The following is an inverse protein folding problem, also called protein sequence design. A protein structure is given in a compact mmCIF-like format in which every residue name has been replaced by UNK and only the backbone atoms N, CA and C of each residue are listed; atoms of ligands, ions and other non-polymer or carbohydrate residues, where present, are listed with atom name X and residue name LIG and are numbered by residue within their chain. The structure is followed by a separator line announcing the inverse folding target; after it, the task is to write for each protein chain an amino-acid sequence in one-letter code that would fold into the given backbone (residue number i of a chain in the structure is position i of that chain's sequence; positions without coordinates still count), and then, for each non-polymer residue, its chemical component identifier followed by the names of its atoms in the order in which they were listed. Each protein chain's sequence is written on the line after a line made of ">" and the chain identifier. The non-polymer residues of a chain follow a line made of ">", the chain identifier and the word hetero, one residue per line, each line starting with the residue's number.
data_IF_537264420632
#
_entry.id   IF_537264420632
#
_cell.length_a   1.000
_cell.length_b   1.000
_cell.length_c   1.000
_cell.angle_alpha   90.00
_cell.angle_beta   90.00
_cell.angle_gamma   90.00
#
_symmetry.space_group_name_H-M   'P 1'
#
loop_
_entity.id
_entity.type
_entity.pdbx_description
1 polymer ?
#
# COMPACT_ATOMS: atom_id res chain seq x y z
N UNK A 1 31.74 -10.31 -13.80
CA UNK A 1 29.79 -10.40 -14.44
C UNK A 1 29.81 -9.56 -15.87
N UNK A 2 30.04 -10.10 -16.56
CA UNK A 2 29.85 -9.81 -18.22
C UNK A 2 28.90 -8.67 -18.35
N UNK A 3 28.46 -7.69 -18.35
CA UNK A 3 27.21 -6.89 -18.85
C UNK A 3 26.96 -7.52 -19.94
N UNK A 4 25.76 -8.19 -19.90
CA UNK A 4 25.14 -8.71 -21.27
C UNK A 4 25.12 -7.94 -22.33
N UNK A 5 25.09 -7.92 -23.92
CA UNK A 5 24.52 -7.29 -24.97
C UNK A 5 23.35 -6.75 -25.01
N UNK A 6 23.43 -5.28 -25.28
CA UNK A 6 22.44 -4.91 -26.06
C UNK A 6 21.56 -5.56 -26.84
N UNK A 7 19.82 -5.05 -26.51
CA UNK A 7 19.15 -6.00 -27.31
C UNK A 7 19.52 -5.24 -28.99
N UNK A 8 19.19 -6.15 -29.79
CA UNK A 8 19.48 -6.05 -31.10
C UNK A 8 18.45 -5.11 -32.02
N UNK A 9 17.26 -5.00 -30.99
CA UNK A 9 15.73 -3.74 -31.34
C UNK A 9 15.78 -3.36 -30.56
N UNK A 10 15.92 -1.94 -30.51
CA UNK A 10 15.01 -0.63 -29.68
C UNK A 10 14.13 -1.15 -29.53
N UNK A 11 13.40 -1.29 -28.13
CA UNK A 11 11.92 -1.26 -27.95
C UNK A 11 11.12 -0.23 -28.21
N UNK A 12 9.57 0.35 -28.58
CA UNK A 12 9.04 1.46 -29.41
C UNK A 12 9.16 2.11 -28.23
N UNK A 13 8.92 1.83 -26.97
CA UNK A 13 8.44 2.71 -25.72
C UNK A 13 9.40 2.40 -24.87
N UNK A 14 11.17 3.16 -25.30
CA UNK A 14 12.14 2.94 -24.54
C UNK A 14 12.58 3.60 -23.00
N UNK A 15 11.19 4.32 -22.30
CA UNK A 15 11.06 5.02 -21.48
C UNK A 15 10.79 4.44 -20.56
N UNK A 16 11.43 4.29 -19.58
CA UNK A 16 11.94 3.47 -17.87
C UNK A 16 11.42 4.48 -17.53
N UNK A 17 10.08 3.78 -16.38
CA UNK A 17 9.88 5.22 -14.95
C UNK A 17 10.34 4.08 -13.76
N UNK A 18 10.49 4.48 -12.92
CA UNK A 18 10.70 3.83 -11.66
C UNK A 18 9.64 4.21 -10.82
N UNK A 19 9.15 5.16 -11.05
CA UNK A 19 7.60 5.80 -10.32
C UNK A 19 6.01 5.39 -11.04
N UNK A 20 4.98 6.57 -11.69
CA UNK A 20 4.11 5.64 -12.04
C UNK A 20 4.31 5.03 -13.38
N UNK A 21 3.17 3.88 -13.73
CA UNK A 21 3.39 2.67 -14.95
C UNK A 21 2.59 3.22 -16.30
N UNK A 22 2.71 2.63 -17.13
CA UNK A 22 1.61 3.43 -18.58
C UNK A 22 0.45 2.43 -18.10
N UNK A 23 -0.76 3.40 -18.62
CA UNK A 23 -2.07 2.85 -18.50
C UNK A 23 -2.57 1.66 -19.17
N UNK A 24 -3.42 0.87 -18.56
CA UNK A 24 -3.77 -0.16 -19.79
C UNK A 24 -3.67 0.16 -21.34
N UNK A 25 -3.68 -1.56 -21.87
CA UNK A 25 -3.55 -1.41 -23.21
C UNK A 25 -5.42 -0.67 -23.64
N UNK A 26 -5.10 0.24 -24.61
CA UNK A 26 -6.56 0.94 -25.05
C UNK A 26 -7.08 1.78 -24.32
N UNK A 27 -6.15 2.01 -23.31
CA UNK A 27 -6.80 3.60 -22.29
C UNK A 27 -7.08 5.09 -22.73
N UNK A 28 -7.92 5.48 -23.36
CA UNK A 28 -8.18 6.86 -23.49
C UNK A 28 -9.22 7.44 -22.36
N UNK A 29 -9.01 8.86 -22.55
CA UNK A 29 -10.01 9.40 -21.53
C UNK A 29 -11.47 9.17 -21.42
N UNK A 30 -12.12 9.13 -22.85
CA UNK A 30 -13.61 8.80 -23.26
C UNK A 30 -13.86 7.12 -22.20
N UNK A 31 -13.02 6.46 -22.07
CA UNK A 31 -13.44 5.36 -21.15
C UNK A 31 -13.71 5.36 -19.47
N UNK A 32 -13.68 6.70 -19.60
CA UNK A 32 -14.18 7.22 -17.70
C UNK A 32 -15.46 7.67 -17.55
N UNK A 33 -15.92 7.14 -16.75
CA UNK A 33 -17.61 7.66 -15.90
C UNK A 33 -17.37 9.03 -15.36
N UNK A 34 -17.70 10.43 -16.36
CA UNK A 34 -17.62 11.26 -15.92
C UNK A 34 -19.10 11.98 -14.98
N UNK A 35 -19.88 11.01 -14.62
CA UNK A 35 -21.24 12.02 -14.00
C UNK A 35 -21.04 11.99 -12.68
N UNK A 36 -19.62 11.52 -12.02
CA UNK A 36 -19.40 11.64 -10.85
C UNK A 36 -18.45 13.22 -10.38
N UNK A 37 -18.01 13.70 -11.61
CA UNK A 37 -17.41 14.96 -11.34
C UNK A 37 -18.11 16.50 -11.21
N UNK A 38 -17.49 17.54 -10.82
CA UNK A 38 -18.05 18.09 -10.04
C UNK A 38 -19.02 18.26 -9.13
N UNK A 39 -18.75 16.70 -8.69
CA UNK A 39 -20.36 16.87 -7.76
C UNK A 39 -19.35 16.50 -6.50
N UNK A 40 -20.38 16.61 -5.37
CA UNK A 40 -19.84 16.38 -3.76
C UNK A 40 -19.65 14.67 -3.45
N UNK A 41 -18.19 14.72 -3.38
CA UNK A 41 -17.52 13.00 -2.97
C UNK A 41 -18.75 12.33 -1.93
N UNK A 42 -19.57 13.13 -0.88
CA UNK A 42 -20.21 12.44 -0.45
C UNK A 42 -21.70 12.80 -0.59
N UNK A 43 -21.97 12.82 -2.19
CA UNK A 43 -23.41 12.78 -2.42
C UNK A 43 -23.29 11.01 -3.03
N UNK A 44 -24.87 10.48 -3.02
CA UNK A 44 -25.07 8.74 -3.21
C UNK A 44 -24.06 8.37 -4.33
N UNK A 45 -23.87 8.93 -5.00
CA UNK A 45 -22.67 8.71 -6.37
C UNK A 45 -21.42 8.73 -6.05
N UNK A 46 -20.95 9.26 -5.56
CA UNK A 46 -19.53 10.02 -4.96
C UNK A 46 -19.42 8.79 -4.06
N UNK A 47 -19.82 8.60 -2.94
CA UNK A 47 -19.85 7.60 -2.55
C UNK A 47 -20.23 6.36 -2.92
N UNK A 48 -20.83 6.31 -3.70
CA UNK A 48 -21.06 4.46 -4.41
C UNK A 48 -20.09 3.91 -5.51
N UNK A 49 -18.95 5.25 -5.86
CA UNK A 49 -17.85 5.37 -6.88
C UNK A 49 -16.76 4.87 -5.98
N UNK A 50 -16.72 5.35 -4.66
CA UNK A 50 -15.46 5.20 -3.65
C UNK A 50 -15.58 4.07 -3.35
N UNK A 51 -16.91 3.25 -2.39
CA UNK A 51 -16.88 2.32 -2.17
C UNK A 51 -16.82 0.80 -3.55
N UNK A 52 -17.31 1.09 -5.19
CA UNK A 52 -16.75 0.78 -5.95
C UNK A 52 -15.45 0.16 -6.16
N UNK A 53 -14.40 1.59 -5.96
CA UNK A 53 -13.19 1.31 -5.92
C UNK A 53 -12.63 0.20 -5.05
N UNK A 54 -13.21 0.14 -3.69
CA UNK A 54 -12.31 -0.91 -2.25
C UNK A 54 -13.01 -2.36 -2.62
N UNK A 55 -14.51 -2.27 -3.15
CA UNK A 55 -14.63 -3.54 -2.94
C UNK A 55 -14.23 -4.55 -4.57
N UNK A 56 -13.71 -3.48 -5.30
CA UNK A 56 -13.17 -4.55 -6.51
C UNK A 56 -11.49 -4.55 -6.18
N UNK A 57 -11.46 -3.43 -5.60
CA UNK A 57 -9.72 -3.66 -5.10
C UNK A 57 -9.55 -5.18 -3.91
N UNK A 58 -10.38 -4.95 -2.89
CA UNK A 58 -10.71 -6.30 -1.97
C UNK A 58 -10.64 -7.22 -3.05
N UNK A 59 -12.09 -7.41 -4.21
CA UNK A 59 -12.20 -9.16 -4.90
C UNK A 59 -10.80 -8.87 -5.54
N UNK A 60 -10.25 -8.34 -6.55
CA UNK A 60 -8.96 -8.94 -7.04
C UNK A 60 -7.79 -9.13 -6.48
N UNK A 61 -7.55 -8.37 -5.00
CA UNK A 61 -6.13 -8.61 -4.39
C UNK A 61 -6.97 -9.76 -3.06
N UNK A 62 -7.98 -10.61 -3.17
CA UNK A 62 -8.13 -11.31 -2.64
C UNK A 62 -8.44 -11.05 -1.34
N UNK A 63 -8.34 -9.91 -0.54
CA UNK A 63 -8.39 -9.67 0.74
C UNK A 63 -9.89 -10.37 1.67
N UNK A 64 -9.28 -11.10 2.87
CA UNK A 64 -10.39 -11.54 3.31
C UNK A 64 -11.67 -10.21 3.98
N UNK A 65 -12.31 -11.26 4.32
CA UNK A 65 -13.46 -9.91 4.86
C UNK A 65 -13.13 -9.55 5.89
N UNK A 66 -12.67 -10.02 6.87
CA UNK A 66 -11.53 -9.68 8.37
C UNK A 66 -11.05 -8.28 8.44
N UNK A 67 -10.65 -8.36 7.05
CA UNK A 67 -9.79 -7.01 7.08
C UNK A 67 -10.97 -5.48 6.43
N UNK A 68 -9.98 -4.59 6.54
CA UNK A 68 -10.62 -3.00 6.22
C UNK A 68 -9.89 -2.71 5.42
N UNK A 69 -10.17 -2.26 4.13
CA UNK A 69 -9.73 -1.50 2.84
C UNK A 69 -10.02 -0.15 2.77
N UNK A 70 -9.25 1.07 2.93
CA UNK A 70 -9.50 2.09 2.65
C UNK A 70 -8.76 2.97 1.64
N UNK A 71 -9.80 3.96 0.93
CA UNK A 71 -8.49 5.24 0.40
C UNK A 71 -8.04 5.98 1.36
N UNK A 72 -7.16 6.13 1.06
CA UNK A 72 -6.81 7.42 2.22
C UNK A 72 -5.85 8.58 1.62
N UNK A 73 -5.34 9.32 1.83
CA UNK A 73 -4.61 10.85 1.04
C UNK A 73 -3.34 10.43 0.43
N UNK A 74 -2.45 11.21 0.06
CA UNK A 74 -1.29 11.29 -0.31
C UNK A 74 -0.43 10.00 -0.98
N UNK A 75 -1.37 9.23 -1.64
CA UNK A 75 -0.32 8.07 -2.08
C UNK A 75 0.07 6.84 -1.12
N UNK A 76 0.98 6.41 -1.19
CA UNK A 76 1.62 5.39 -0.30
C UNK A 76 2.18 6.05 0.54
N UNK A 77 2.83 7.15 0.19
CA UNK A 77 3.54 8.02 1.70
C UNK A 77 2.71 8.28 2.34
N UNK A 78 1.79 8.95 2.37
CA UNK A 78 0.69 9.12 3.61
C UNK A 78 -0.18 8.42 3.75
N UNK A 79 0.01 7.08 3.08
CA UNK A 79 -0.60 5.66 3.82
C UNK A 79 0.34 4.98 5.01
N UNK A 80 1.36 4.63 4.31
CA UNK A 80 2.43 3.73 5.55
C UNK A 80 2.50 4.65 6.50
N UNK A 81 3.10 6.43 6.38
CA UNK A 81 2.93 7.27 7.64
C UNK A 81 1.48 7.50 8.29
N UNK A 82 0.65 6.94 8.05
CA UNK A 82 -0.71 6.90 8.68
C UNK A 82 -0.57 5.66 9.20
N UNK A 83 -0.03 4.64 8.66
CA UNK A 83 0.11 3.24 9.21
C UNK A 83 1.50 3.55 10.46
N UNK A 84 2.28 4.08 10.67
CA UNK A 84 2.83 4.35 11.72
C UNK A 84 2.90 5.57 12.79
N UNK A 85 2.10 6.28 12.53
CA UNK A 85 1.98 7.29 13.05
C UNK A 85 0.44 6.59 14.10
N UNK A 86 -0.04 5.73 13.72
CA UNK A 86 -1.23 5.59 14.29
C UNK A 86 -0.88 4.37 15.59
N UNK A 87 -0.23 3.80 14.64
CA UNK A 87 0.10 2.26 15.56
C UNK A 87 1.77 1.73 16.10
N UNK A 88 2.71 3.03 15.98
CA UNK A 88 3.67 2.41 16.47
C UNK A 88 3.91 3.04 17.74
N UNK A 89 4.61 2.68 18.86
CA UNK A 89 5.34 3.27 20.19
C UNK A 89 4.44 2.69 21.41
N UNK A 90 3.88 1.01 20.82
CA UNK A 90 2.77 0.18 21.93
C UNK A 90 4.16 -0.62 22.26
N UNK A 91 4.91 -1.10 21.49
CA UNK A 91 6.19 -2.09 21.35
C UNK A 91 7.25 -1.72 21.15
N UNK A 92 8.20 -1.62 21.07
CA UNK A 92 9.80 -2.00 20.18
C UNK A 92 9.23 -1.98 18.81
N UNK A 93 10.25 -1.16 17.97
CA UNK A 93 10.14 -1.10 16.21
C UNK A 93 11.18 -1.60 16.07
N UNK A 94 11.36 -2.70 15.07
CA UNK A 94 12.01 -2.93 13.95
C UNK A 94 11.54 -2.42 12.46
N UNK A 95 12.65 -1.93 11.66
CA UNK A 95 12.32 -1.31 10.56
C UNK A 95 13.62 -2.00 9.85
N UNK A 96 13.07 -2.39 8.46
CA UNK A 96 14.11 -3.10 7.33
C UNK A 96 14.04 -2.43 6.36
N UNK A 97 15.87 -2.23 5.74
CA UNK A 97 15.61 -0.92 4.85
C UNK A 97 16.93 -1.68 4.29
N UNK A 98 16.51 -1.74 3.21
CA UNK A 98 17.45 -2.23 1.93
C UNK A 98 17.29 -1.55 0.71
N UNK A 99 16.94 -0.14 0.72
CA UNK A 99 15.84 0.67 -0.69
C UNK A 99 15.96 1.72 -0.26
N UNK A 100 16.00 3.22 -0.98
CA UNK A 100 16.21 4.51 -0.26
C UNK A 100 14.53 4.85 0.63
N UNK A 101 12.92 3.92 -0.25
CA UNK A 101 12.00 4.18 0.56
C UNK A 101 11.96 3.78 2.28
N UNK A 102 12.81 2.21 2.25
CA UNK A 102 12.67 1.87 3.61
C UNK A 102 13.73 2.62 4.46
N UNK A 103 14.51 3.11 3.69
CA UNK A 103 15.75 4.42 4.73
C UNK A 103 14.71 5.76 4.78
N UNK A 104 13.95 5.84 3.97
CA UNK A 104 12.81 7.09 4.18
C UNK A 104 12.09 6.90 5.57
N UNK A 105 11.21 5.33 5.37
CA UNK A 105 10.56 4.86 6.72
C UNK A 105 11.22 5.24 7.80
N UNK A 106 12.78 4.15 8.05
CA UNK A 106 13.63 4.62 8.87
C UNK A 106 13.85 6.00 9.25
N UNK A 107 14.10 6.94 8.65
CA UNK A 107 14.17 8.41 8.90
C UNK A 107 12.73 8.87 9.47
N UNK A 108 11.88 8.32 9.70
CA UNK A 108 10.45 8.87 9.66
C UNK A 108 10.45 8.31 11.12
N UNK A 109 10.67 7.30 11.34
CA UNK A 109 10.64 6.64 12.62
C UNK A 109 11.53 6.87 13.77
N UNK A 110 12.82 7.09 13.13
CA UNK A 110 13.97 8.02 13.63
C UNK A 110 13.92 9.33 14.51
N UNK A 111 13.58 10.33 13.22
CA UNK A 111 13.43 11.49 13.40
C UNK A 111 12.68 12.51 13.77
N UNK A 112 11.24 11.98 13.26
CA UNK A 112 10.01 12.46 13.47
C UNK A 112 9.06 11.99 14.12
N UNK A 113 8.87 10.71 14.18
CA UNK A 113 8.86 10.02 15.59
C UNK A 113 9.39 9.60 16.51
N UNK A 114 10.42 9.76 16.39
CA UNK A 114 11.51 9.76 17.81
C UNK A 114 11.61 8.45 18.65
N UNK A 115 11.85 7.49 17.84
CA UNK A 115 11.47 6.55 17.96
C UNK A 115 12.84 5.89 18.16
N UNK A 116 13.62 4.49 18.96
CA UNK A 116 15.13 4.26 19.08
C UNK A 116 14.64 2.68 18.26
N UNK A 117 14.50 2.40 16.70
CA UNK A 117 14.43 1.30 16.41
C UNK A 117 15.45 0.48 15.95
N UNK A 118 14.85 -1.22 16.32
CA UNK A 118 16.08 -1.98 15.74
C UNK A 118 16.01 -1.49 13.77
N UNK A 119 17.04 -1.37 13.57
CA UNK A 119 17.08 -1.09 11.56
C UNK A 119 18.18 -1.82 11.21
N UNK A 120 17.30 -3.14 10.86
CA UNK A 120 18.24 -4.41 10.02
C UNK A 120 18.48 -3.32 8.40
N UNK A 121 19.69 -3.62 7.92
CA UNK A 121 19.63 -3.28 6.44
C UNK A 121 20.60 -4.04 5.75
N UNK A 122 20.61 -4.03 4.33
CA UNK A 122 21.34 -4.57 3.71
C UNK A 122 21.74 -3.81 2.46
N UNK A 123 22.97 -3.71 1.78
CA UNK A 123 23.49 -3.17 0.56
C UNK A 123 22.35 -3.43 -1.04
N UNK A 124 22.00 -2.72 -1.76
CA UNK A 124 21.43 -2.62 -2.98
C UNK A 124 21.86 -4.04 -3.74
N UNK A 125 20.96 -4.87 -3.50
CA UNK A 125 20.55 -5.78 -4.41
C UNK A 125 21.02 -7.22 -3.39
N UNK A 126 21.00 -6.86 -2.24
CA UNK A 126 20.81 -7.99 -1.08
C UNK A 126 19.15 -7.64 -0.08
N UNK A 127 19.13 -8.87 0.83
CA UNK A 127 18.25 -8.44 1.61
C UNK A 127 18.79 -8.48 2.89
N UNK A 128 18.35 -7.75 3.99
CA UNK A 128 18.41 -8.05 5.65
C UNK A 128 18.44 -9.27 5.54
N UNK A 129 19.05 -9.72 7.00
CA UNK A 129 18.80 -10.82 7.32
C UNK A 129 17.24 -11.14 8.21
N UNK A 130 16.50 -12.10 7.50
CA UNK A 130 14.71 -12.38 8.08
C UNK A 130 15.06 -13.27 9.09
N UNK A 131 15.83 -13.71 9.27
CA UNK A 131 16.08 -14.55 10.58
C UNK A 131 16.14 -14.28 11.67
N UNK A 132 16.75 -12.90 11.71
CA UNK A 132 17.37 -12.00 12.69
C UNK A 132 15.98 -10.77 13.33
N UNK A 133 14.71 -10.78 12.51
CA UNK A 133 13.67 -10.35 12.97
C UNK A 133 13.31 -10.60 13.97
N UNK A 134 13.12 -9.50 15.58
CA UNK A 134 12.67 -9.87 15.87
C UNK A 134 10.86 -9.75 16.07
N UNK A 135 9.99 -10.44 16.11
CA UNK A 135 8.42 -10.65 16.15
C UNK A 135 8.19 -10.47 17.75
N UNK A 136 8.18 -9.69 18.48
CA UNK A 136 8.13 -9.19 19.58
C UNK A 136 7.84 -7.67 18.97
N UNK A 137 8.41 -7.48 18.32
CA UNK A 137 8.81 -5.99 17.63
C UNK A 137 7.32 -5.77 16.61
N UNK A 138 7.26 -4.02 17.02
CA UNK A 138 6.23 -3.82 15.44
C UNK A 138 7.16 -3.80 13.95
N UNK A 139 6.71 -4.09 13.16
CA UNK A 139 7.69 -4.77 12.39
C UNK A 139 7.59 -3.92 10.91
N UNK A 140 8.33 -2.71 10.26
CA UNK A 140 7.98 -1.95 8.97
C UNK A 140 9.19 -2.77 8.15
N UNK A 141 8.21 -2.75 6.95
CA UNK A 141 9.27 -3.25 5.52
C UNK A 141 8.37 -3.21 4.35
N UNK A 142 9.35 -3.00 3.45
CA UNK A 142 8.90 -3.14 1.94
C UNK A 142 9.25 -4.22 1.37
N UNK A 143 7.65 -4.48 0.76
CA UNK A 143 7.25 -6.09 -0.41
C UNK A 143 8.93 -6.21 -0.91
N UNK A 144 8.98 -5.18 -2.09
CA UNK A 144 9.31 -4.88 -2.77
C UNK A 144 10.72 -3.90 -2.96
N UNK A 145 11.77 -3.84 -3.02
CA UNK A 145 12.27 -2.56 -2.99
C UNK A 145 12.59 -2.06 -4.07
N UNK A 146 11.66 -0.93 -4.66
CA UNK A 146 11.81 -0.55 -6.26
C UNK A 146 13.08 0.14 -6.51
N UNK A 147 13.33 0.41 -5.79
CA UNK A 147 14.89 1.27 -6.13
C UNK A 147 16.19 -0.02 -6.03
N UNK A 148 15.86 -0.98 -5.72
CA UNK A 148 16.91 -2.20 -5.63
C UNK A 148 16.80 -3.37 -6.18
N UNK A 149 15.50 -3.49 -6.90
CA UNK A 149 14.81 -4.77 -7.41
C UNK A 149 14.36 -5.75 -6.56
N UNK A 150 15.05 -5.38 -5.28
CA UNK A 150 14.88 -6.98 -4.46
C UNK A 150 14.01 -7.25 -4.09
N UNK A 151 12.91 -8.07 -3.76
CA UNK A 151 11.53 -8.24 -2.81
C UNK A 151 11.44 -9.43 -1.41
N UNK A 152 11.14 -9.43 -1.14
CA UNK A 152 11.36 -10.52 0.35
C UNK A 152 10.77 -11.80 -0.79
N UNK A 153 11.39 -12.94 -0.33
CA UNK A 153 10.82 -14.31 -0.32
C UNK A 153 9.41 -14.72 -0.90
N UNK A 154 8.16 -14.39 0.39
CA UNK A 154 7.01 -14.24 0.78
C UNK A 154 6.82 -14.27 1.90
N UNK A 155 5.44 -14.99 2.72
CA UNK A 155 5.41 -14.31 3.83
C UNK A 155 6.15 -15.55 5.20
N UNK A 156 6.57 -16.67 4.47
CA UNK A 156 7.64 -17.77 5.76
C UNK A 156 8.28 -17.15 6.47
N UNK A 157 9.23 -16.06 6.25
CA UNK A 157 9.30 -15.65 7.09
C UNK A 157 8.77 -14.66 8.48
N UNK A 158 7.47 -14.44 8.17
CA UNK A 158 6.84 -14.14 9.39
C UNK A 158 6.31 -14.96 10.40
N UNK A 159 6.56 -14.35 11.56
CA UNK A 159 6.14 -15.58 12.42
C UNK A 159 4.66 -16.13 12.52
N UNK A 160 3.85 -16.64 12.49
CA UNK A 160 2.63 -17.12 12.94
C UNK A 160 1.88 -16.33 14.20
N UNK A 161 2.73 -16.43 15.14
CA UNK A 161 2.35 -16.68 16.60
C UNK A 161 3.10 -15.02 17.09
N UNK A 162 3.65 -13.76 16.51
CA UNK A 162 4.00 -12.73 16.48
C UNK A 162 3.42 -11.63 17.29
N UNK A 163 3.79 -11.12 18.25
CA UNK A 163 3.19 -10.00 19.40
C UNK A 163 3.13 -9.18 18.47
N UNK A 164 4.13 -8.42 17.93
CA UNK A 164 3.97 -7.34 17.34
C UNK A 164 3.45 -7.01 15.90
N UNK A 165 3.08 -6.14 15.27
CA UNK A 165 2.46 -6.31 13.99
C UNK A 165 3.18 -5.93 12.74
N UNK A 166 2.70 -6.86 11.61
CA UNK A 166 3.41 -6.59 10.54
C UNK A 166 3.06 -5.49 9.61
N UNK A 167 3.85 -4.15 8.95
CA UNK A 167 3.55 -2.90 8.67
C UNK A 167 4.57 -3.06 7.17
N UNK A 168 3.73 -3.38 5.64
CA UNK A 168 4.14 -3.71 4.91
C UNK A 168 3.83 -2.87 3.81
N UNK A 169 4.88 -1.87 3.26
CA UNK A 169 4.34 -0.81 2.34
C UNK A 169 4.65 -2.42 0.73
N UNK A 170 3.69 -2.45 0.34
CA UNK A 170 3.51 -3.42 -0.88
C UNK A 170 3.09 -2.47 -2.55
N UNK A 171 3.44 -0.91 -2.08
CA UNK A 171 3.31 -0.14 -3.61
C UNK A 171 3.86 -0.64 -4.74
N UNK A 172 4.65 -1.41 -5.09
CA UNK A 172 5.00 -1.99 -6.46
C UNK A 172 5.01 -3.17 -6.21
N UNK A 173 4.40 -4.05 -5.14
CA UNK A 173 3.76 -5.48 -5.12
C UNK A 173 2.28 -5.55 -5.36
N UNK A 174 1.46 -4.45 -4.81
CA UNK A 174 0.34 -4.76 -4.86
C UNK A 174 -0.14 -5.20 -6.77
N UNK A 175 -0.97 -5.83 -6.97
CA UNK A 175 -1.75 -6.58 -8.17
C UNK A 175 -0.54 -7.66 -8.82
N UNK A 176 1.06 -7.39 -8.63
CA UNK A 176 1.78 -7.94 -9.46
C UNK A 176 2.45 -8.84 -8.55
N UNK A 177 1.90 -9.35 -7.21
CA UNK A 177 2.25 -10.86 -6.58
C UNK A 177 1.44 -10.99 -5.59
N UNK A 178 1.35 -12.23 -5.04
CA UNK A 178 0.16 -12.58 -3.96
C UNK A 178 0.90 -11.76 -2.31
N UNK A 179 -0.36 -12.04 -2.24
CA UNK A 179 0.09 -11.66 -0.62
C UNK A 179 -0.49 -12.15 0.62
N UNK A 180 0.15 -12.86 1.39
CA UNK A 180 0.07 -13.62 2.51
C UNK A 180 -0.94 -13.46 3.74
N UNK A 181 -2.07 -12.54 3.30
CA UNK A 181 -3.12 -12.12 4.26
C UNK A 181 -3.26 -11.98 6.05
N UNK A 182 -3.07 -13.63 5.85
CA UNK A 182 -2.97 -13.79 7.56
C UNK A 182 -1.54 -13.61 8.16
N UNK A 183 -0.25 -12.99 7.47
CA UNK A 183 0.66 -12.72 8.21
C UNK A 183 1.06 -11.05 7.96
N UNK A 184 -0.11 -10.26 7.67
CA UNK A 184 0.06 -8.94 6.93
C UNK A 184 -0.63 -8.34 8.01
N UNK A 185 -0.53 -7.39 9.32
CA UNK A 185 -1.51 -6.59 9.53
C UNK A 185 -1.87 -5.41 9.10
N UNK A 186 -1.13 -4.47 8.71
CA UNK A 186 -1.45 -3.74 7.32
C UNK A 186 -0.33 -3.56 6.13
N UNK A 187 -0.73 -3.46 5.42
CA UNK A 187 -0.37 -3.41 3.68
C UNK A 187 -0.79 -1.89 3.02
N UNK A 188 0.00 -1.04 2.36
CA UNK A 188 -0.20 0.04 1.80
C UNK A 188 -0.25 -0.07 0.49
N UNK A 189 -0.44 0.57 -0.14
CA UNK A 189 0.17 0.67 -1.62
C UNK A 189 -0.69 2.21 -2.28
N UNK A 190 -0.66 2.29 -3.26
CA UNK A 190 -0.74 3.48 -4.03
C UNK A 190 -1.12 2.91 -5.74
N UNK A 191 -2.33 3.97 -6.11
CA UNK A 191 -2.66 3.70 -7.65
C UNK A 191 -1.67 4.02 -8.63
N UNK A 192 -0.75 4.41 -8.89
CA UNK A 192 -0.07 4.78 -10.10
C UNK A 192 1.36 3.21 -10.40
N UNK A 193 1.17 2.47 -9.74
CA UNK A 193 1.89 1.04 -10.04
C UNK A 193 1.30 0.02 -11.23
N UNK A 194 1.37 -1.04 -10.80
CA UNK A 194 0.72 -1.96 -11.57
C UNK A 194 -0.43 -2.46 -12.54
N UNK A 195 -1.00 -1.49 -12.21
CA UNK A 195 -2.56 -1.22 -12.77
C UNK A 195 -2.23 0.50 -13.66
N UNK A 196 -0.94 1.23 -13.23
CA UNK A 196 -1.41 2.03 -13.91
C UNK A 196 -2.08 3.50 -13.97
N UNK A 197 -2.72 3.25 -12.34
CA UNK A 197 -3.58 4.48 -11.68
C UNK A 197 -3.11 5.57 -12.10
N UNK A 198 -3.57 6.67 -11.60
CA UNK A 198 -3.28 7.98 -11.25
C UNK A 198 -2.76 8.21 -10.08
N UNK A 199 -1.85 8.79 -8.90
CA UNK A 199 -1.14 9.22 -8.15
C UNK A 199 -1.97 10.19 -7.41
N UNK A 200 -1.72 10.26 -6.04
CA UNK A 200 -2.15 10.96 -5.29
C UNK A 200 -3.28 10.48 -4.11
N UNK A 201 -3.88 9.14 -4.37
CA UNK A 201 -4.59 8.42 -3.32
C UNK A 201 -3.90 6.75 -2.79
N UNK A 202 -3.17 6.88 -1.84
CA UNK A 202 -3.39 5.58 -1.13
C UNK A 202 -4.47 4.43 -0.67
N UNK A 203 -3.69 3.74 -0.75
CA UNK A 203 -5.09 2.24 0.09
C UNK A 203 -4.29 2.02 0.84
N UNK A 204 -4.74 1.88 2.25
CA UNK A 204 -4.59 1.03 3.41
C UNK A 204 -5.25 0.01 3.77
N UNK A 205 -4.99 -1.32 3.93
CA UNK A 205 -5.61 -2.62 4.59
C UNK A 205 -4.82 -2.88 5.68
N UNK A 206 -6.20 -2.79 6.18
CA UNK A 206 -5.91 -3.52 7.97
C UNK A 206 -6.44 -4.33 8.46
N UNK A 207 -5.57 -5.38 8.91
CA UNK A 207 -6.01 -6.35 9.51
C UNK A 207 -6.54 -6.39 10.85
N UNK A 208 -7.51 -7.85 11.46
CA UNK A 208 -8.19 -7.61 12.63
C UNK A 208 -7.10 -6.97 14.30
N UNK A 209 -5.97 -7.15 13.69
CA UNK A 209 -4.69 -7.40 15.08
C UNK A 209 -4.59 -5.66 14.70
N UNK A 210 -4.52 -4.93 13.64
CA UNK A 210 -4.05 -3.50 13.49
C UNK A 210 -5.50 -2.83 13.84
N UNK A 211 -6.74 -3.26 13.73
CA UNK A 211 -8.04 -2.53 14.49
C UNK A 211 -7.82 -2.95 15.50
N UNK A 212 -7.68 -3.97 16.12
CA UNK A 212 -7.35 -3.70 17.95
C UNK A 212 -6.75 -2.91 18.29
N UNK A 213 -5.38 -2.69 17.86
CA UNK A 213 -4.20 -1.89 18.18
C UNK A 213 -5.10 -0.58 17.67
N UNK A 214 -5.44 -0.03 17.10
CA UNK A 214 -6.14 1.07 16.53
C UNK A 214 -7.02 1.99 18.03
N UNK A 215 -7.77 0.54 18.49
CA UNK A 215 -9.14 0.98 19.18
C UNK A 215 -8.53 1.09 20.72
N UNK A 216 -7.60 0.20 21.22
CA UNK A 216 -6.96 0.10 22.17
C UNK A 216 -5.77 0.99 22.90
N UNK A 217 -5.55 1.27 21.48
CA UNK A 217 -3.74 2.60 21.83
C UNK A 217 -4.37 3.75 21.28
N UNK A 218 -3.23 4.98 21.83
CA UNK A 218 -3.44 6.14 21.82
C UNK A 218 -2.31 6.62 21.95
N UNK A 219 -1.37 7.17 20.50
CA UNK A 219 -0.12 7.74 20.32
C UNK A 219 0.01 8.54 21.41
N UNK A 220 1.46 8.67 21.88
CA UNK A 220 2.31 10.03 22.81
C UNK A 220 1.89 11.00 21.87
N UNK A 221 2.11 11.26 20.84
CA UNK A 221 2.52 11.78 19.90
C UNK A 221 1.20 12.50 19.43
N UNK A 222 1.04 14.18 18.27
CA UNK A 222 0.03 14.37 17.84
C UNK A 222 -0.50 13.94 16.78
N UNK A 223 -1.89 13.21 16.45
CA UNK A 223 -1.66 12.77 15.06
C UNK A 223 -2.57 13.62 14.18
N UNK A 224 -2.26 14.12 13.17
CA UNK A 224 -2.66 14.93 12.24
C UNK A 224 -4.25 14.50 11.96
N UNK A 225 -4.64 15.36 11.29
CA UNK A 225 -6.09 15.05 11.09
C UNK A 225 -6.52 14.05 10.10
N UNK A 226 -5.35 14.01 8.98
CA UNK A 226 -5.47 13.43 7.57
C UNK A 226 -4.85 12.15 7.94
N UNK A 227 -4.40 11.50 8.91
CA UNK A 227 -4.29 10.38 9.69
C UNK A 227 -4.94 9.79 10.51
N UNK A 228 -6.08 10.58 10.79
CA UNK A 228 -7.30 9.81 11.96
C UNK A 228 -7.89 8.85 11.61
N UNK A 229 -7.38 7.34 11.71
CA UNK A 229 -8.44 5.92 11.56
C UNK A 229 -9.28 6.11 12.21
N UNK A 230 -9.21 7.08 13.92
CA UNK A 230 -10.23 6.19 15.20
C UNK A 230 -10.91 7.24 15.21
N UNK A 231 -12.37 7.31 15.97
CA UNK A 231 -13.02 8.80 16.94
C UNK A 231 -13.26 8.14 17.90
N UNK A 232 -12.86 8.80 19.14
CA UNK A 232 -13.33 8.17 20.37
C UNK A 232 -13.14 6.73 20.81
N UNK A 233 -11.79 6.32 19.97
CA UNK A 233 -11.41 4.97 21.06
C UNK A 233 -12.32 4.12 19.68
N UNK A 234 -12.90 4.52 18.52
CA UNK A 234 -12.98 3.32 17.71
C UNK A 234 -13.06 3.69 16.05
N UNK A 235 -12.85 3.14 15.53
CA UNK A 235 -12.51 2.71 13.91
C UNK A 235 -13.62 3.83 13.20
N UNK A 236 -12.56 4.55 12.41
CA UNK A 236 -13.92 5.28 11.53
C UNK A 236 -14.18 4.15 10.58
N UNK A 237 -15.36 3.66 10.59
CA UNK A 237 -15.55 2.23 9.56
C UNK A 237 -16.04 3.20 8.26
N UNK A 238 -16.62 4.58 8.38
CA UNK A 238 -16.85 5.15 6.81
C UNK A 238 -15.91 5.40 6.04
N UNK A 239 -14.48 5.03 7.06
CA UNK A 239 -13.53 5.44 5.59
C UNK A 239 -13.33 4.28 4.71
N UNK A 240 -13.83 2.95 5.26
CA UNK A 240 -13.47 1.28 4.93
C UNK A 240 -14.82 1.59 3.95
N UNK A 241 -15.99 2.20 4.01
CA UNK A 241 -17.48 2.24 3.25
C UNK A 241 -17.34 3.22 2.26
N UNK A 242 -16.14 3.93 1.97
CA UNK A 242 -16.58 4.91 0.57
C UNK A 242 -16.35 6.21 1.30
N UNK A 243 -16.65 6.85 2.82
CA UNK A 243 -16.31 8.41 3.10
C UNK A 243 -14.88 8.02 3.35
N UNK A 244 -14.13 9.15 2.74
CA UNK A 244 -12.96 9.69 2.51
C UNK A 244 -12.62 10.40 3.82
N UNK A 245 -11.52 11.10 4.46
CA UNK A 245 -11.03 11.73 5.18
C UNK A 245 -10.82 13.03 4.97
N UNK A 246 -10.08 13.03 3.50
CA UNK A 246 -10.33 14.41 2.61
C UNK A 246 -11.36 14.28 1.47
N UNK A 247 -11.40 15.33 0.62
CA UNK A 247 -11.96 15.66 -0.70
C UNK A 247 -11.05 14.54 -1.53
N UNK A 248 -11.63 13.66 -2.35
CA UNK A 248 -10.32 13.13 -3.42
C UNK A 248 -10.62 14.09 -4.17
N UNK A 249 -10.08 12.74 -5.17
CA UNK A 249 -9.80 13.35 -6.68
C UNK A 249 -10.99 12.75 -7.31
N UNK A 250 -12.56 12.19 -7.58
CA UNK A 250 -12.84 11.95 -8.45
C UNK A 250 -12.74 11.18 -9.56
N UNK A 251 -12.25 12.26 -10.65
CA UNK A 251 -10.97 11.57 -11.98
C UNK A 251 -10.51 10.68 -11.64
N UNK A 252 -9.55 10.99 -10.54
CA UNK A 252 -8.62 9.36 -9.93
C UNK A 252 -9.18 8.60 -9.84
N UNK A 253 -10.18 8.45 -8.85
CA UNK A 253 -11.45 7.35 -8.36
C UNK A 253 -11.74 6.43 -9.95
N UNK A 254 -12.24 7.48 -10.87
CA UNK A 254 -12.87 6.81 -12.33
C UNK A 254 -11.82 6.04 -13.34
N UNK A 255 -10.05 6.83 -13.09
CA UNK A 255 -9.16 6.19 -13.60
C UNK A 255 -9.05 4.56 -12.89
N UNK A 256 -8.97 4.72 -11.75
CA UNK A 256 -8.72 4.15 -10.67
C UNK A 256 -10.09 2.37 -10.80
N UNK A 257 -11.36 2.71 -11.14
CA UNK A 257 -12.53 2.11 -11.53
C UNK A 257 -12.27 1.43 -12.70
N UNK A 258 -11.83 2.61 -13.65
CA UNK A 258 -11.64 1.53 -15.39
C UNK A 258 -10.50 0.88 -15.07
N UNK A 259 -9.15 1.08 -14.45
CA UNK A 259 -7.61 -0.07 -14.36
C UNK A 259 -8.65 -0.89 -13.53
N UNK A 260 -9.06 -1.41 -12.42
CA UNK A 260 -9.87 -2.34 -11.24
C UNK A 260 -10.35 -3.28 -12.36
N UNK A 261 -11.50 -2.55 -13.58
CA UNK A 261 -12.37 -3.45 -14.32
C UNK A 261 -11.74 -4.10 -15.28
N UNK A 262 -10.22 -3.25 -15.95
CA UNK A 262 -9.35 -4.42 -16.74
C UNK A 262 -8.80 -5.34 -15.86
N UNK A 263 -8.57 -4.97 -15.01
CA UNK A 263 -8.06 -6.09 -14.02
C UNK A 263 -8.27 -7.43 -13.73
N UNK A 264 -9.98 -6.96 -13.62
CA UNK A 264 -11.10 -8.51 -13.59
C UNK A 264 -10.99 -9.14 -15.00
N UNK A 265 -10.59 -8.51 -16.46
CA UNK A 265 -11.20 -8.84 -17.92
C UNK A 265 -9.79 -9.46 -17.89
N UNK A 266 -9.14 -8.85 -17.06
CA UNK A 266 -7.53 -10.25 -17.20
C UNK A 266 -7.45 -11.45 -16.80
N UNK A 267 -8.16 -11.87 -15.52
CA UNK A 267 -8.80 -12.89 -15.03
C UNK A 267 -8.02 -12.49 -13.34
N UNK A 268 -8.37 -10.98 -13.13
CA UNK A 268 -7.93 -10.97 -11.42
C UNK A 268 -6.58 -11.15 -11.04
N UNK A 269 -6.14 -11.26 -10.21
CA UNK A 269 -4.74 -11.37 -9.76
C UNK A 269 -3.73 -12.64 -10.20
N UNK A 270 -4.64 -13.66 -10.57
CA UNK A 270 -3.52 -14.47 -11.05
C UNK A 270 -3.38 -14.10 -12.42
N UNK A 271 -4.30 -13.50 -13.82
CA UNK A 271 -4.27 -13.32 -14.71
C UNK A 271 -3.23 -11.87 -14.60
N UNK A 272 -2.93 -11.13 -13.50
CA UNK A 272 -1.88 -10.20 -13.70
C UNK A 272 -0.70 -10.57 -13.54
N UNK A 273 -0.59 -11.40 -12.49
CA UNK A 273 0.59 -12.19 -12.03
C UNK A 273 1.42 -13.43 -13.34
N UNK A 274 0.27 -13.59 -13.89
CA UNK A 274 0.85 -14.52 -15.33
C UNK A 274 1.40 -13.72 -16.15
N UNK A 275 0.97 -12.01 -16.56
CA UNK A 275 1.52 -11.11 -17.10
C UNK A 275 2.99 -10.12 -16.65
N UNK A 276 3.16 -10.57 -15.38
CA UNK A 276 4.42 -10.11 -14.76
C UNK A 276 5.57 -10.53 -14.94
#
# INVERSE_FOLDING_TARGET
>A
MTTPPPPAARPARPHFSSGPCAKRPGWTPEALALDSLGRSHRSKLGKARLKEAIDRTRAILQVPDTHRVGIVPASDTGAVEMAMWSLLGTRPACLLAWESFGEGWVTDAVKQLRLDPLVLTAAYGALPDLAAVPWDHDVVFTWNGTTSGVRVPGGDWIAPDRAGLSINDATSAAFAMEMPWEKLDVTTFSFQKALGGEGGHGVIILGPRAVERLESYKPAWPIPKIFRLTKSGALIEGIFAGETINTPSMLVIEDWIDALRWAEAQGGLPGLIART
#
